data_IF_268151664603
#
_entry.id   IF_268151664603
#
_cell.length_a   1.000
_cell.length_b   1.000
_cell.length_c   1.000
_cell.angle_alpha   90.00
_cell.angle_beta   90.00
_cell.angle_gamma   90.00
#
_symmetry.space_group_name_H-M   'P 1'
#
loop_
_entity.id
_entity.type
_entity.pdbx_description
1 polymer ?
#
# COMPACT_ATOMS: atom_id res chain seq x y z
N UNK A 1 -4.93 17.40 16.14
CA UNK A 1 -4.92 17.92 15.07
C UNK A 1 -3.95 17.45 13.96
N UNK A 2 -2.77 16.75 14.33
CA UNK A 2 -1.50 16.50 13.72
C UNK A 2 -2.02 15.04 12.81
N UNK A 3 -2.87 14.35 13.81
CA UNK A 3 -3.63 12.98 12.98
C UNK A 3 -4.31 13.10 12.03
N UNK A 4 -5.29 14.24 11.98
CA UNK A 4 -6.08 14.89 10.91
C UNK A 4 -5.46 14.74 9.59
N UNK A 5 -4.64 15.37 9.75
CA UNK A 5 -3.57 16.24 8.40
C UNK A 5 -2.86 14.51 8.44
N UNK A 6 -2.36 13.89 8.47
CA UNK A 6 -1.50 12.55 8.36
C UNK A 6 -2.72 11.60 7.49
N UNK A 7 -3.59 11.54 8.17
CA UNK A 7 -4.99 11.11 7.62
C UNK A 7 -5.02 10.86 6.03
N UNK A 8 -5.82 12.69 6.28
CA UNK A 8 -5.68 13.21 4.88
C UNK A 8 -4.98 13.09 3.94
N UNK A 9 -3.38 13.11 4.28
CA UNK A 9 -2.86 12.72 3.22
C UNK A 9 -2.48 11.25 2.61
N UNK A 10 -2.66 10.58 3.92
CA UNK A 10 -2.61 9.10 3.44
C UNK A 10 -3.69 8.84 2.86
N UNK A 11 -4.98 9.43 2.83
CA UNK A 11 -6.18 9.19 1.97
C UNK A 11 -6.06 9.77 0.89
N UNK A 12 -5.66 10.62 0.13
CA UNK A 12 -5.13 11.07 -1.10
C UNK A 12 -4.41 10.30 -1.94
N UNK A 13 -3.04 9.73 -1.15
CA UNK A 13 -2.47 8.48 -1.31
C UNK A 13 -3.06 7.36 -1.65
N UNK A 14 -3.79 6.92 -0.97
CA UNK A 14 -4.12 5.65 -1.19
C UNK A 14 -5.36 5.73 -2.61
N UNK A 15 -6.17 7.16 -2.80
CA UNK A 15 -7.17 7.17 -3.18
C UNK A 15 -6.78 7.53 -4.58
N UNK A 16 -5.24 8.35 -5.08
CA UNK A 16 -4.35 8.21 -6.35
C UNK A 16 -4.14 6.93 -6.54
N UNK A 17 -3.38 6.19 -6.05
CA UNK A 17 -3.27 5.12 -6.42
C UNK A 17 -4.44 3.92 -6.57
N UNK A 18 -5.66 4.31 -5.99
CA UNK A 18 -6.70 3.42 -6.22
C UNK A 18 -7.33 3.91 -7.76
N UNK A 19 -7.55 5.30 -7.96
CA UNK A 19 -7.93 5.31 -9.02
C UNK A 19 -6.69 5.82 -10.29
N UNK A 20 -5.27 5.49 -10.30
CA UNK A 20 -4.75 5.53 -10.88
C UNK A 20 -4.67 4.88 -12.21
N UNK A 21 -4.74 3.50 -12.06
CA UNK A 21 -5.21 2.35 -13.07
C UNK A 21 -6.20 2.49 -14.25
N UNK A 22 -7.07 3.15 -13.82
CA UNK A 22 -8.51 3.20 -15.03
C UNK A 22 -8.31 4.72 -15.87
N UNK A 23 -7.44 5.54 -15.42
CA UNK A 23 -6.98 6.63 -16.60
C UNK A 23 -5.62 6.26 -17.14
N UNK A 24 -4.76 5.41 -16.37
CA UNK A 24 -4.08 4.98 -17.12
C UNK A 24 -4.23 3.51 -18.52
N UNK A 25 -5.44 2.72 -17.75
CA UNK A 25 -5.76 1.81 -18.93
C UNK A 25 -6.72 2.90 -20.17
N UNK A 26 -7.19 3.63 -19.79
CA UNK A 26 -7.81 4.37 -20.96
C UNK A 26 -7.03 5.10 -21.70
N UNK A 27 -6.18 6.26 -21.10
CA UNK A 27 -5.15 6.39 -22.11
C UNK A 27 -4.10 5.57 -22.97
N UNK A 28 -3.86 4.28 -22.47
CA UNK A 28 -3.17 3.29 -23.05
C UNK A 28 -3.95 2.37 -23.82
N UNK A 29 -5.30 2.37 -23.66
CA UNK A 29 -6.31 1.99 -25.01
C UNK A 29 -6.34 2.47 -26.27
N UNK A 30 -6.70 4.25 -25.72
CA UNK A 30 -7.06 5.18 -27.18
C UNK A 30 -5.84 5.65 -27.49
N UNK A 31 -5.15 6.15 -27.06
CA UNK A 31 -3.45 6.55 -27.04
C UNK A 31 -2.25 6.13 -27.49
N UNK A 32 -2.62 4.55 -26.95
CA UNK A 32 -1.22 3.47 -27.30
C UNK A 32 -0.84 3.73 -26.02
N UNK A 33 0.32 2.58 -25.96
CA UNK A 33 1.21 2.15 -23.97
C UNK A 33 2.41 3.43 -23.82
N UNK A 34 2.30 3.88 -24.43
CA UNK A 34 3.47 5.60 -24.43
C UNK A 34 2.88 6.44 -23.49
N UNK A 35 1.29 6.59 -24.20
CA UNK A 35 0.93 7.62 -23.41
C UNK A 35 0.36 7.99 -21.70
N UNK A 36 0.12 7.40 -21.10
CA UNK A 36 0.41 7.28 -19.61
C UNK A 36 1.86 7.46 -19.47
N UNK A 37 2.58 7.29 -20.03
CA UNK A 37 4.22 7.50 -19.92
C UNK A 37 4.53 9.48 -19.52
N UNK A 38 3.75 9.38 -20.52
CA UNK A 38 3.57 11.11 -21.40
C UNK A 38 2.74 12.26 -20.23
N UNK A 39 2.26 11.66 -20.12
CA UNK A 39 1.00 12.20 -18.91
C UNK A 39 1.66 12.53 -17.78
N UNK A 40 1.77 11.22 -16.85
CA UNK A 40 2.81 11.03 -15.60
C UNK A 40 3.57 11.44 -15.49
N UNK A 41 4.89 12.00 -16.98
CA UNK A 41 5.75 12.64 -16.98
C UNK A 41 5.63 14.11 -16.75
N UNK A 42 4.27 14.78 -17.52
CA UNK A 42 4.11 15.92 -17.19
C UNK A 42 3.54 16.64 -16.08
N UNK A 43 3.18 16.08 -15.84
CA UNK A 43 2.08 15.85 -14.49
C UNK A 43 2.87 15.89 -12.92
N UNK A 44 4.20 15.15 -13.33
CA UNK A 44 5.47 15.17 -12.07
C UNK A 44 6.28 16.67 -12.37
N UNK A 45 6.35 16.76 -13.37
CA UNK A 45 7.16 18.33 -13.74
C UNK A 45 6.79 19.41 -13.31
N UNK A 46 5.04 19.44 -14.08
CA UNK A 46 4.47 20.30 -13.46
C UNK A 46 4.34 20.37 -11.66
N UNK A 47 4.01 19.10 -10.78
CA UNK A 47 3.77 18.68 -9.09
C UNK A 47 5.66 19.39 -8.79
N UNK A 48 6.70 18.58 -9.55
CA UNK A 48 8.11 19.25 -8.93
C UNK A 48 8.03 21.15 -9.19
N UNK A 49 7.78 21.41 -10.06
CA UNK A 49 8.09 23.16 -10.31
C UNK A 49 6.89 23.47 -9.31
N UNK A 50 5.71 23.09 -8.94
CA UNK A 50 4.97 24.06 -7.57
C UNK A 50 5.43 23.82 -6.60
N UNK A 51 6.31 22.51 -6.74
CA UNK A 51 6.56 22.52 -5.06
C UNK A 51 7.99 23.35 -4.73
N UNK A 52 8.75 23.67 -6.23
CA UNK A 52 10.20 24.52 -6.17
C UNK A 52 9.63 26.15 -6.07
N UNK A 53 8.62 26.29 -6.19
CA UNK A 53 8.02 28.03 -6.07
C UNK A 53 6.98 27.68 -5.11
N UNK A 54 5.69 26.75 -4.55
CA UNK A 54 4.85 27.16 -3.59
C UNK A 54 5.70 26.57 -2.10
N UNK A 55 6.04 26.02 -2.22
CA UNK A 55 6.57 24.65 -0.88
C UNK A 55 7.71 25.46 0.07
N UNK A 56 7.13 25.92 1.56
CA UNK A 56 8.25 26.86 1.88
C UNK A 56 9.64 25.46 2.68
N UNK A 57 10.54 25.82 2.78
CA UNK A 57 11.33 25.15 3.50
C UNK A 57 10.92 25.31 5.05
N UNK A 58 11.28 23.90 5.28
CA UNK A 58 10.94 23.38 6.56
C UNK A 58 11.95 23.07 7.52
N UNK A 59 12.96 22.69 6.96
CA UNK A 59 14.13 22.40 7.81
C UNK A 59 14.35 23.07 9.27
N UNK A 60 14.27 24.21 9.68
CA UNK A 60 14.38 24.88 10.23
C UNK A 60 13.42 24.41 11.57
N UNK A 61 12.31 23.43 10.84
CA UNK A 61 11.04 23.01 12.10
C UNK A 61 11.69 21.91 12.89
N UNK A 62 12.40 20.85 12.01
CA UNK A 62 13.07 19.60 12.36
C UNK A 62 14.26 19.94 13.20
N UNK A 63 15.18 21.04 13.26
CA UNK A 63 16.43 21.26 14.30
C UNK A 63 15.43 21.58 15.55
N UNK A 64 14.30 21.65 15.79
CA UNK A 64 13.72 22.22 17.51
C UNK A 64 13.19 21.22 18.31
N UNK A 65 13.58 19.85 17.06
CA UNK A 65 12.88 18.96 17.99
C UNK A 65 13.57 17.18 18.41
N UNK A 66 15.17 17.97 18.11
CA UNK A 66 16.29 17.23 18.73
C UNK A 66 15.91 16.73 20.14
N UNK A 67 15.40 16.21 21.27
CA UNK A 67 15.05 15.77 22.18
C UNK A 67 16.45 15.16 22.65
N UNK A 68 17.25 16.02 23.15
CA UNK A 68 18.51 15.18 24.27
C UNK A 68 17.98 14.93 25.05
N UNK A 69 18.75 13.47 24.92
CA UNK A 69 18.69 12.62 26.08
C UNK A 69 19.17 11.38 26.38
N UNK A 70 18.58 10.32 25.17
CA UNK A 70 18.78 8.48 25.44
C UNK A 70 19.67 8.50 24.51
N UNK A 71 20.83 7.94 24.58
CA UNK A 71 21.93 7.53 23.81
C UNK A 71 20.80 5.88 23.39
N UNK A 72 20.74 6.02 21.85
CA UNK A 72 20.32 4.91 21.40
C UNK A 72 21.59 3.74 21.11
N UNK A 73 21.08 2.65 21.58
CA UNK A 73 22.47 1.20 21.56
C UNK A 73 22.83 1.48 20.28
N UNK A 74 23.80 1.01 20.04
CA UNK A 74 24.46 0.89 18.49
C UNK A 74 23.48 -0.27 18.23
N UNK A 75 23.55 0.32 16.70
CA UNK A 75 22.82 -0.26 15.59
C UNK A 75 22.18 -1.71 15.52
N UNK A 76 23.54 -2.28 15.86
CA UNK A 76 23.74 -4.02 15.76
C UNK A 76 23.23 -4.45 17.07
N UNK A 77 23.00 -3.96 18.53
CA UNK A 77 22.40 -4.37 19.12
C UNK A 77 20.93 -4.06 19.38
N UNK A 78 20.37 -2.71 18.94
CA UNK A 78 19.11 -2.82 18.27
C UNK A 78 18.38 -3.68 17.54
N UNK A 79 19.28 -3.87 16.45
CA UNK A 79 18.87 -5.60 15.82
C UNK A 79 18.53 -6.53 16.35
N UNK A 80 19.58 -6.52 16.85
CA UNK A 80 19.68 -8.29 17.88
C UNK A 80 18.36 -7.95 18.79
N UNK A 81 18.20 -6.89 19.29
CA UNK A 81 16.91 -7.42 20.00
C UNK A 81 15.42 -6.94 19.51
N UNK A 82 14.92 -6.70 17.74
CA UNK A 82 14.32 -7.16 17.37
C UNK A 82 14.32 -8.08 17.37
N UNK A 83 15.61 -8.82 16.79
CA UNK A 83 15.33 -10.07 16.13
C UNK A 83 14.99 -11.22 17.62
N UNK A 84 15.26 -10.83 18.49
CA UNK A 84 14.64 -11.86 19.46
C UNK A 84 13.21 -11.77 20.22
N UNK A 85 12.68 -10.56 19.58
CA UNK A 85 11.24 -10.70 19.51
C UNK A 85 10.40 -11.50 18.26
N UNK A 86 10.01 -12.58 18.78
CA UNK A 86 9.42 -13.59 18.03
C UNK A 86 8.24 -12.99 17.13
N UNK A 87 7.65 -11.89 17.99
CA UNK A 87 6.48 -11.08 17.64
C UNK A 87 6.38 -10.44 16.35
N UNK A 88 7.76 -9.44 16.55
CA UNK A 88 8.56 -8.91 15.45
C UNK A 88 9.07 -9.38 13.95
N UNK A 89 9.41 -10.37 14.45
CA UNK A 89 10.31 -11.39 13.25
C UNK A 89 8.87 -12.18 12.10
N UNK A 90 7.74 -12.30 13.13
CA UNK A 90 6.46 -13.01 12.45
C UNK A 90 6.05 -11.94 11.48
N UNK A 91 5.52 -10.70 11.69
CA UNK A 91 4.69 -9.65 11.18
C UNK A 91 5.64 -8.89 10.58
N UNK A 92 7.21 -8.85 10.46
CA UNK A 92 7.90 -8.52 9.80
C UNK A 92 7.75 -9.90 8.34
N UNK A 93 7.94 -10.96 8.27
CA UNK A 93 7.72 -11.81 7.51
C UNK A 93 6.46 -11.43 6.74
N UNK A 94 5.50 -11.38 7.37
CA UNK A 94 3.92 -10.62 6.72
C UNK A 94 4.13 -9.62 5.96
N UNK A 95 4.61 -8.60 6.34
CA UNK A 95 4.73 -7.69 5.85
C UNK A 95 5.51 -7.97 4.68
N UNK A 96 6.98 -8.34 4.47
CA UNK A 96 7.70 -8.68 3.30
C UNK A 96 6.71 -9.82 2.09
N UNK A 97 6.00 -10.65 2.80
CA UNK A 97 5.10 -11.08 1.58
C UNK A 97 3.99 -10.63 1.04
N UNK A 98 3.45 -9.43 1.94
CA UNK A 98 2.44 -8.54 1.21
C UNK A 98 3.44 -7.63 0.65
N UNK A 99 4.65 -7.07 0.91
CA UNK A 99 5.15 -6.01 -0.38
C UNK A 99 5.65 -6.73 -1.81
N UNK A 100 6.41 -8.04 -1.41
CA UNK A 100 6.63 -9.15 -2.79
C UNK A 100 5.04 -9.55 -3.27
N UNK A 101 3.73 -9.68 -2.80
CA UNK A 101 2.27 -9.98 -3.47
C UNK A 101 1.50 -8.75 -3.84
N UNK A 102 2.25 -7.53 -3.58
CA UNK A 102 1.96 -5.82 -3.67
C UNK A 102 2.73 -5.58 -5.11
N UNK A 103 4.09 -5.49 -5.30
CA UNK A 103 4.71 -5.34 -5.77
C UNK A 103 5.08 -6.23 -7.24
N UNK A 104 5.34 -7.34 -6.91
CA UNK A 104 5.94 -8.39 -7.63
C UNK A 104 4.57 -8.54 -8.65
N UNK A 105 3.47 -9.11 -7.50
CA UNK A 105 2.10 -9.54 -8.06
C UNK A 105 1.15 -8.34 -8.86
N UNK A 106 0.82 -7.60 -8.01
CA UNK A 106 -0.42 -7.06 -8.42
C UNK A 106 -0.08 -5.41 -9.70
N UNK A 107 1.49 -4.99 -9.48
CA UNK A 107 1.98 -4.17 -10.37
C UNK A 107 2.69 -4.89 -12.00
N UNK A 108 3.25 -5.60 -11.91
CA UNK A 108 3.88 -6.84 -12.88
C UNK A 108 3.49 -7.94 -12.83
N UNK A 109 2.62 -8.99 -12.37
CA UNK A 109 2.67 -10.13 -12.86
C UNK A 109 0.67 -10.51 -13.16
N UNK A 110 -0.10 -9.35 -12.69
CA UNK A 110 -1.45 -9.26 -12.77
C UNK A 110 -1.90 -8.74 -14.08
N UNK A 111 -1.12 -7.38 -14.35
CA UNK A 111 -1.47 -6.77 -15.72
C UNK A 111 -0.88 -7.66 -16.87
N UNK A 112 0.18 -8.63 -16.64
CA UNK A 112 1.01 -9.18 -18.01
C UNK A 112 -0.44 -10.62 -17.87
N UNK A 113 -0.69 -11.14 -16.80
CA UNK A 113 -2.23 -12.22 -17.11
C UNK A 113 -3.32 -11.39 -17.65
N UNK A 114 -3.69 -10.40 -17.28
CA UNK A 114 -4.83 -9.72 -18.26
C UNK A 114 -4.60 -9.80 -19.37
N UNK A 115 -3.56 -9.25 -19.70
CA UNK A 115 -2.82 -8.91 -21.64
C UNK A 115 -3.14 -10.26 -22.41
N UNK A 116 -1.81 -10.70 -21.96
CA UNK A 116 -1.22 -11.73 -22.60
C UNK A 116 -2.10 -13.60 -22.38
N UNK A 117 -2.60 -13.75 -21.28
CA UNK A 117 -3.23 -15.01 -20.91
C UNK A 117 -4.77 -15.23 -21.11
N UNK A 118 -5.42 -13.76 -20.62
CA UNK A 118 -7.02 -13.96 -21.02
C UNK A 118 -7.13 -12.85 -22.18
N UNK A 119 -5.86 -12.18 -22.80
CA UNK A 119 -6.46 -11.30 -23.64
C UNK A 119 -7.03 -10.36 -23.85
N UNK A 120 -6.80 -9.40 -22.33
CA UNK A 120 -8.37 -8.59 -21.69
C UNK A 120 -7.26 -6.88 -22.65
N UNK A 121 -8.70 -6.26 -23.20
CA UNK A 121 -7.96 -4.56 -23.60
C UNK A 121 -7.53 -3.91 -22.32
N UNK A 122 -6.64 -2.93 -22.37
CA UNK A 122 -6.13 -2.28 -21.32
C UNK A 122 -6.92 -1.58 -20.59
N UNK A 123 -8.11 -0.99 -20.76
CA UNK A 123 -9.18 -0.71 -19.98
C UNK A 123 -10.01 -1.21 -18.91
N UNK A 124 -9.80 -2.07 -19.84
CA UNK A 124 -10.70 -3.55 -19.00
C UNK A 124 -9.47 -4.16 -17.11
N UNK A 125 -8.56 -4.38 -17.86
CA UNK A 125 -7.39 -4.45 -16.90
C UNK A 125 -7.47 -3.28 -16.10
N UNK A 126 -7.86 -1.72 -16.44
CA UNK A 126 -7.86 -0.38 -15.65
C UNK A 126 -9.04 -0.57 -15.02
N UNK A 127 -9.82 -1.00 -15.29
CA UNK A 127 -11.25 -1.32 -14.49
C UNK A 127 -11.27 -2.60 -13.48
N UNK A 128 -10.97 -2.83 -13.81
CA UNK A 128 -10.86 -4.48 -12.60
C UNK A 128 -9.61 -3.77 -11.32
N UNK A 129 -8.53 -3.11 -11.95
CA UNK A 129 -7.17 -2.93 -11.15
C UNK A 129 -8.13 -1.95 -9.92
N UNK A 130 -8.93 -0.49 -10.50
CA UNK A 130 -9.95 0.23 -10.26
C UNK A 130 -10.79 -0.49 -9.18
N UNK A 131 -11.82 -1.25 -9.49
CA UNK A 131 -12.54 -1.88 -8.12
C UNK A 131 -11.89 -2.56 -7.42
N UNK A 132 -11.18 -3.22 -7.59
CA UNK A 132 -9.99 -3.69 -6.43
C UNK A 132 -9.52 -2.40 -5.23
N UNK A 133 -9.18 -1.49 -5.83
CA UNK A 133 -7.93 -0.62 -5.01
C UNK A 133 -9.76 0.06 -4.53
N UNK A 134 -11.13 0.62 -5.54
CA UNK A 134 -12.42 1.41 -4.30
C UNK A 134 -12.81 0.65 -3.53
N UNK A 135 -13.02 -0.81 -3.76
CA UNK A 135 -12.94 -1.94 -2.61
C UNK A 135 -12.14 -1.94 -0.90
N UNK A 136 -10.78 -1.94 -1.24
CA UNK A 136 -9.88 -1.91 -0.74
C UNK A 136 -10.02 -0.35 0.15
N UNK A 137 -10.35 1.04 -0.17
CA UNK A 137 -10.71 1.86 -0.11
C UNK A 137 -12.28 2.30 1.20
N UNK A 138 -12.84 1.49 0.71
CA UNK A 138 -14.35 1.06 1.51
C UNK A 138 -13.64 0.23 2.81
N UNK A 139 -13.41 -0.69 2.50
CA UNK A 139 -12.62 -1.57 3.44
C UNK A 139 -11.33 -0.96 4.76
N UNK A 140 -10.92 0.00 4.57
CA UNK A 140 -10.02 0.65 5.44
C UNK A 140 -10.76 0.95 6.58
N UNK A 141 -11.60 1.56 7.02
CA UNK A 141 -12.42 1.90 7.89
C UNK A 141 -13.27 1.23 8.78
N UNK A 142 -14.48 -0.05 7.99
CA UNK A 142 -14.41 -1.14 9.02
C UNK A 142 -13.06 -1.79 9.52
N UNK A 143 -12.23 -2.36 9.16
CA UNK A 143 -10.78 -2.56 9.26
C UNK A 143 -10.46 -1.75 10.58
N UNK A 144 -10.25 -0.46 10.63
CA UNK A 144 -9.48 0.12 11.94
C UNK A 144 -10.42 -0.01 13.03
N UNK A 145 -11.83 0.19 12.94
CA UNK A 145 -12.79 -0.35 14.13
C UNK A 145 -12.46 -1.72 14.82
N UNK A 146 -12.21 -2.70 13.82
CA UNK A 146 -12.01 -3.69 13.67
C UNK A 146 -10.71 -4.32 14.59
N UNK A 147 -9.71 -3.44 14.27
CA UNK A 147 -8.70 -3.33 14.86
C UNK A 147 -8.59 -2.95 16.37
N UNK A 148 -9.45 -1.96 16.52
CA UNK A 148 -10.09 -1.49 18.05
C UNK A 148 -10.39 -1.86 18.78
N UNK A 149 -11.20 -2.61 18.36
CA UNK A 149 -12.46 -4.04 18.89
C UNK A 149 -11.56 -5.30 19.37
N UNK A 150 -10.85 -5.97 18.47
CA UNK A 150 -10.79 -6.74 18.21
C UNK A 150 -9.17 -7.26 18.68
N UNK A 151 -8.34 -6.20 18.27
CA UNK A 151 -6.55 -6.30 18.49
C UNK A 151 -6.38 -6.48 17.31
N UNK A 152 -5.44 -5.99 16.93
CA UNK A 152 -4.10 -6.62 15.57
C UNK A 152 -4.15 -7.60 15.05
N UNK A 153 -3.78 -8.65 15.69
CA UNK A 153 -4.11 -10.03 15.03
C UNK A 153 -4.82 -10.74 14.56
N UNK A 154 -6.31 -9.99 14.97
CA UNK A 154 -7.72 -10.30 14.62
C UNK A 154 -8.06 -10.26 13.14
N UNK A 155 -7.07 -8.91 12.95
CA UNK A 155 -7.22 -8.10 11.45
C UNK A 155 -6.05 -8.73 10.61
N UNK A 156 -4.66 -8.57 11.10
CA UNK A 156 -3.61 -9.41 10.68
C UNK A 156 -3.91 -10.27 10.00
N UNK A 157 -4.35 -11.88 10.36
CA UNK A 157 -4.93 -13.17 10.18
C UNK A 157 -6.04 -13.13 9.28
N UNK A 158 -6.84 -13.12 9.04
CA UNK A 158 -7.94 -12.60 7.59
C UNK A 158 -7.33 -11.76 6.39
N UNK A 159 -7.20 -10.81 6.45
CA UNK A 159 -6.05 -10.16 5.47
C UNK A 159 -5.11 -11.32 4.85
N UNK A 160 -4.14 -11.59 5.57
CA UNK A 160 -3.10 -12.87 5.25
C UNK A 160 -3.86 -13.69 4.03
N UNK A 161 -4.94 -14.15 4.96
CA UNK A 161 -5.45 -15.37 4.22
C UNK A 161 -6.49 -15.26 3.04
N UNK A 162 -7.03 -13.74 3.30
CA UNK A 162 -7.70 -13.87 2.21
C UNK A 162 -6.74 -13.36 0.83
N UNK A 163 -6.08 -12.25 0.83
CA UNK A 163 -4.89 -12.49 0.16
C UNK A 163 -4.28 -13.07 -0.46
N UNK A 164 -3.71 -14.38 0.08
CA UNK A 164 -3.65 -15.86 -0.48
C UNK A 164 -4.43 -16.44 -1.41
N UNK A 165 -5.82 -16.03 -0.90
CA UNK A 165 -6.97 -16.32 -1.43
C UNK A 165 -7.01 -15.86 -3.08
N UNK A 166 -6.91 -14.92 -2.42
CA UNK A 166 -7.23 -13.85 -4.07
C UNK A 166 -6.05 -14.05 -4.90
N UNK A 167 -4.74 -14.00 -4.75
CA UNK A 167 -3.48 -14.56 -5.37
C UNK A 167 -4.29 -16.16 -5.88
N UNK A 168 -4.68 -17.17 -5.61
CA UNK A 168 -5.23 -18.61 -6.19
C UNK A 168 -6.25 -18.47 -6.76
N UNK A 169 -6.79 -17.03 -6.90
CA UNK A 169 -7.86 -16.95 -8.02
C UNK A 169 -7.51 -16.13 -9.02
N UNK A 170 -6.86 -15.70 -8.98
CA UNK A 170 -5.55 -15.25 -10.22
C UNK A 170 -5.10 -16.39 -10.79
N UNK A 171 -5.34 -17.65 -10.67
CA UNK A 171 -4.30 -18.74 -10.91
C UNK A 171 -5.15 -19.32 -11.89
N UNK A 172 -6.35 -19.38 -11.42
CA UNK A 172 -7.83 -19.89 -12.62
C UNK A 172 -8.69 -19.00 -13.12
N UNK A 173 -8.15 -17.65 -13.00
CA UNK A 173 -8.95 -16.18 -13.77
C UNK A 173 -8.51 -16.86 -15.32
N UNK A 174 -9.72 -16.93 -16.13
CA UNK A 174 -9.80 -17.28 -17.96
C UNK A 174 -10.79 -16.74 -17.86
N UNK A 175 -11.52 -15.47 -17.34
CA UNK A 175 -12.22 -15.00 -17.49
C UNK A 175 -11.95 -12.87 -17.26
N UNK A 176 -13.11 -11.96 -17.61
CA UNK A 176 -12.63 -10.63 -16.91
C UNK A 176 -13.60 -10.57 -15.82
N UNK A 177 -14.54 -11.53 -15.22
CA UNK A 177 -15.59 -11.75 -14.47
C UNK A 177 -14.83 -12.25 -13.40
N UNK A 178 -13.73 -13.44 -13.38
CA UNK A 178 -13.46 -13.92 -12.34
C UNK A 178 -11.91 -12.96 -12.43
N UNK A 179 -10.97 -12.36 -13.13
CA UNK A 179 -9.67 -10.93 -12.86
C UNK A 179 -10.47 -10.41 -11.98
N UNK A 180 -11.38 -9.53 -12.52
CA UNK A 180 -12.28 -8.93 -11.32
C UNK A 180 -12.58 -9.00 -10.43
N UNK A 181 -13.02 -10.23 -9.81
CA UNK A 181 -13.43 -10.68 -8.48
C UNK A 181 -12.12 -10.86 -7.97
N UNK A 182 -10.62 -11.24 -8.53
CA UNK A 182 -9.94 -11.55 -7.36
C UNK A 182 -9.24 -10.69 -7.04
N UNK A 183 -8.86 -9.38 -8.25
CA UNK A 183 -8.86 -7.76 -7.93
C UNK A 183 -9.46 -7.37 -7.09
N UNK A 184 -10.84 -7.53 -6.89
CA UNK A 184 -11.91 -7.05 -5.62
C UNK A 184 -11.91 -7.98 -4.18
N UNK A 185 -10.97 -8.78 -4.23
CA UNK A 185 -10.71 -9.58 -3.12
C UNK A 185 -9.34 -9.57 -2.32
N UNK A 186 -8.68 -8.92 -3.71
CA UNK A 186 -7.52 -8.63 -3.09
C UNK A 186 -7.43 -6.91 -2.42
N UNK A 187 -8.13 -6.07 -3.03
CA UNK A 187 -8.51 -4.94 -2.84
C UNK A 187 -9.26 -4.68 -1.21
N UNK A 188 -10.44 -5.65 -1.28
CA UNK A 188 -10.61 -6.19 0.48
C UNK A 188 -9.63 -6.28 1.34
N UNK A 189 -8.98 -6.94 0.98
CA UNK A 189 -7.83 -7.87 1.80
C UNK A 189 -6.96 -6.21 1.82
N UNK A 190 -6.41 -5.54 0.99
CA UNK A 190 -5.36 -4.54 1.18
C UNK A 190 -6.02 -3.59 1.82
N UNK A 191 -7.30 -3.25 1.77
CA UNK A 191 -7.58 -2.56 2.63
C UNK A 191 -7.81 -2.68 4.83
N UNK A 192 -8.12 -4.04 4.29
CA UNK A 192 -8.04 -4.48 5.85
C UNK A 192 -6.57 -4.52 6.24
N UNK A 193 -5.87 -4.60 5.66
CA UNK A 193 -4.13 -5.19 6.20
C UNK A 193 -3.08 -4.27 6.31
N UNK A 194 -3.29 -2.59 5.38
CA UNK A 194 -2.35 -1.75 5.42
C UNK A 194 -1.91 -1.35 6.92
N UNK A 195 -2.37 -0.82 7.47
CA UNK A 195 -1.83 -0.57 8.67
C UNK A 195 -1.62 -1.18 9.91
N UNK A 196 -2.36 -2.46 9.90
CA UNK A 196 -2.14 -3.41 11.42
C UNK A 196 -0.94 -4.05 11.45
N UNK A 197 -0.26 -4.69 10.52
CA UNK A 197 1.37 -4.77 10.10
C UNK A 197 2.14 -3.64 11.07
N UNK A 198 2.21 -2.44 10.22
CA UNK A 198 3.26 -1.70 10.76
C UNK A 198 2.83 -1.45 12.17
N UNK A 199 1.70 -1.03 12.52
CA UNK A 199 1.27 -0.70 14.18
C UNK A 199 1.68 -1.92 15.24
N UNK A 200 1.22 -3.00 14.43
CA UNK A 200 2.23 -4.04 15.50
C UNK A 200 3.55 -4.12 15.93
N UNK A 201 4.01 -3.87 14.74
CA UNK A 201 6.08 -3.74 14.48
C UNK A 201 6.04 -2.47 15.36
N UNK A 202 5.77 -1.35 15.40
CA UNK A 202 5.79 -0.42 16.44
C UNK A 202 5.33 -0.60 17.25
N UNK A 203 4.40 -1.30 18.11
CA UNK A 203 4.56 -1.61 20.02
C UNK A 203 5.11 -2.76 20.22
N UNK A 204 5.75 -3.54 19.12
CA UNK A 204 6.43 -4.56 19.86
C UNK A 204 7.84 -4.07 19.69
N UNK A 205 8.20 -3.03 19.33
CA UNK A 205 9.70 -2.17 19.31
C UNK A 205 9.30 -1.86 20.79
N UNK A 206 10.87 -2.03 21.24
CA UNK A 206 11.43 -1.86 22.64
C UNK A 206 11.60 -0.18 22.95
N UNK A 207 10.83 0.23 24.19
CA UNK A 207 10.60 1.99 24.50
C UNK A 207 11.77 2.35 23.94
N UNK A 208 11.79 3.68 23.34
CA UNK A 208 13.17 4.34 22.72
C UNK A 208 12.97 4.10 21.77
N UNK A 209 12.74 3.38 20.76
CA UNK A 209 13.26 2.66 19.36
C UNK A 209 11.78 2.99 18.67
N UNK A 210 11.19 3.69 18.85
CA UNK A 210 9.74 3.77 18.17
C UNK A 210 9.97 5.40 17.86
N UNK A 211 9.58 4.96 16.28
CA UNK A 211 10.28 6.56 15.54
C UNK A 211 9.18 7.34 15.44
N UNK A 212 9.50 8.62 16.10
CA UNK A 212 8.19 9.81 16.59
C UNK A 212 8.30 10.26 15.23
#
# INVERSE_FOLDING_TARGET
>A
RRGRVIAIYQGTFIFAVGIGPLPGGLLAHHYGLLAPFWFCGFASLIAGLLALFAVPETRHLAQSKVVTGTKLPPFAVQLKMLWKNIGFVLVSGVSLSHALTRTGGLFNIIPIIGSFRIKLPYDEIGVALAIGSLLGLCAVYPAGMAVDRWGRKAVIVPFTLITGASFLLFAFADTFLFFAAANALWGIASGIGGSAPAAYAADSAPPGMNAS
#
